data_IF_717174099806
#
_entry.id   IF_717174099806
#
_cell.length_a   1.000
_cell.length_b   1.000
_cell.length_c   1.000
_cell.angle_alpha   90.00
_cell.angle_beta   90.00
_cell.angle_gamma   90.00
#
_symmetry.space_group_name_H-M   'P 1'
#
loop_
_entity.id
_entity.type
_entity.pdbx_description
1 polymer ?
#
# COMPACT_ATOMS: atom_id res chain seq x y z
N UNK A 1 25.14 1.82 -19.98
CA UNK A 1 26.12 2.24 -21.74
C UNK A 1 24.69 3.33 -21.59
N UNK A 2 25.29 4.50 -21.37
CA UNK A 2 24.73 5.78 -21.99
C UNK A 2 24.74 6.01 -24.23
N UNK A 3 23.80 5.87 -24.25
CA UNK A 3 23.95 6.25 -25.87
C UNK A 3 22.79 7.81 -25.92
N UNK A 4 23.94 8.68 -26.38
CA UNK A 4 23.51 9.65 -26.75
C UNK A 4 22.93 9.88 -28.70
N UNK A 5 21.59 9.85 -29.18
CA UNK A 5 21.65 10.02 -30.32
C UNK A 5 21.60 11.18 -31.12
N UNK A 6 22.79 11.59 -31.96
CA UNK A 6 22.24 12.59 -32.64
C UNK A 6 21.49 11.73 -34.53
N UNK A 7 20.83 12.05 -34.13
CA UNK A 7 19.95 11.94 -35.75
C UNK A 7 18.37 12.46 -35.38
N UNK A 8 17.64 13.06 -35.56
CA UNK A 8 16.57 13.26 -35.70
C UNK A 8 15.91 12.92 -36.76
N UNK A 9 16.59 12.72 -38.28
CA UNK A 9 16.02 11.50 -39.51
C UNK A 9 16.20 10.39 -39.00
N UNK A 10 17.31 9.64 -38.67
CA UNK A 10 17.11 8.17 -38.53
C UNK A 10 16.56 7.10 -37.49
N UNK A 11 15.53 8.31 -36.59
CA UNK A 11 14.73 7.80 -35.45
C UNK A 11 13.61 7.44 -35.87
N UNK A 12 12.66 8.21 -36.81
CA UNK A 12 11.64 7.82 -37.60
C UNK A 12 11.41 6.53 -38.30
N UNK A 13 12.55 6.23 -39.46
CA UNK A 13 12.58 5.11 -39.96
C UNK A 13 13.01 3.86 -39.29
N UNK A 14 13.53 4.00 -38.37
CA UNK A 14 14.00 2.78 -37.44
C UNK A 14 12.78 2.23 -36.46
N UNK A 15 11.59 3.38 -36.25
CA UNK A 15 10.38 3.24 -35.58
C UNK A 15 9.56 2.52 -36.22
N UNK A 16 9.69 2.84 -37.32
CA UNK A 16 8.25 2.36 -38.59
C UNK A 16 8.80 0.96 -38.67
N UNK A 17 10.04 0.43 -38.92
CA UNK A 17 10.79 -0.94 -39.28
C UNK A 17 10.31 -1.36 -38.15
N UNK A 18 10.48 -1.36 -36.66
CA UNK A 18 10.25 -1.90 -35.57
C UNK A 18 8.88 -1.80 -35.31
N UNK A 19 8.02 -1.16 -35.76
CA UNK A 19 6.35 -1.33 -35.35
C UNK A 19 6.19 -2.18 -36.51
N UNK A 20 6.51 -2.28 -37.38
CA UNK A 20 6.43 -3.72 -38.97
C UNK A 20 6.90 -4.70 -38.40
N UNK A 21 8.10 -5.17 -37.55
CA UNK A 21 8.56 -6.17 -37.72
C UNK A 21 7.45 -6.79 -35.87
N UNK A 22 6.79 -5.75 -35.23
CA UNK A 22 5.93 -6.31 -34.09
C UNK A 22 4.98 -6.48 -34.47
N UNK A 23 4.15 -5.85 -35.76
CA UNK A 23 3.22 -6.19 -36.30
C UNK A 23 2.64 -7.65 -36.94
N UNK A 24 4.26 -8.02 -37.78
CA UNK A 24 4.28 -9.39 -38.42
C UNK A 24 4.59 -10.60 -36.99
N UNK A 25 5.00 -10.03 -35.44
CA UNK A 25 5.18 -11.51 -35.07
C UNK A 25 3.91 -11.15 -34.21
N UNK A 26 3.39 -10.31 -33.75
CA UNK A 26 1.41 -10.01 -33.27
C UNK A 26 1.15 -11.07 -33.68
N UNK A 27 1.02 -10.76 -35.59
CA UNK A 27 -0.22 -11.05 -36.34
C UNK A 27 0.05 -12.43 -37.11
N UNK A 28 1.21 -12.67 -37.65
CA UNK A 28 1.35 -13.77 -38.38
C UNK A 28 2.30 -15.26 -37.42
N UNK A 29 2.80 -14.89 -36.55
CA UNK A 29 2.99 -15.61 -35.23
C UNK A 29 3.01 -15.87 -34.09
N UNK A 30 1.55 -14.90 -33.97
CA UNK A 30 0.63 -15.63 -32.63
C UNK A 30 1.65 -14.96 -31.12
N UNK A 31 2.61 -14.28 -31.19
CA UNK A 31 3.58 -13.99 -30.49
C UNK A 31 3.00 -14.11 -29.14
N UNK A 32 2.13 -13.27 -28.84
CA UNK A 32 1.23 -12.85 -27.70
C UNK A 32 0.26 -14.40 -26.79
N UNK A 33 0.06 -15.34 -27.90
CA UNK A 33 0.07 -16.28 -26.99
C UNK A 33 1.08 -17.39 -26.77
N UNK A 34 1.88 -17.17 -27.52
CA UNK A 34 3.43 -17.78 -26.95
C UNK A 34 3.32 -17.27 -25.91
N UNK A 35 4.02 -15.79 -25.40
CA UNK A 35 4.14 -15.62 -24.60
C UNK A 35 3.37 -15.47 -23.03
N UNK A 36 2.24 -15.41 -23.68
CA UNK A 36 1.22 -15.83 -22.40
C UNK A 36 1.16 -17.35 -21.59
N UNK A 37 1.62 -18.03 -22.30
CA UNK A 37 2.49 -19.64 -21.93
C UNK A 37 2.92 -19.69 -20.97
N UNK A 38 3.92 -18.57 -21.26
CA UNK A 38 5.04 -18.76 -20.35
C UNK A 38 5.16 -18.41 -19.06
N UNK A 39 4.22 -17.63 -18.98
CA UNK A 39 3.39 -17.29 -17.31
C UNK A 39 3.78 -18.86 -16.48
N UNK A 40 3.13 -19.82 -16.65
CA UNK A 40 3.36 -21.19 -16.29
C UNK A 40 4.66 -21.90 -15.47
N UNK A 41 5.64 -21.27 -16.49
CA UNK A 41 7.44 -22.18 -16.22
C UNK A 41 7.60 -21.83 -14.80
N UNK A 42 8.63 -23.37 -14.61
CA UNK A 42 8.87 -23.20 -13.49
C UNK A 42 9.82 -22.09 -13.46
N UNK A 43 10.77 -22.21 -14.43
CA UNK A 43 11.92 -21.08 -14.44
C UNK A 43 11.56 -19.34 -14.09
N UNK A 44 11.21 -19.39 -12.81
CA UNK A 44 10.74 -17.55 -12.33
C UNK A 44 11.24 -16.76 -13.50
N UNK A 45 12.64 -16.57 -14.02
CA UNK A 45 13.06 -15.58 -14.68
C UNK A 45 12.65 -15.49 -15.91
N UNK A 46 12.30 -16.89 -16.88
CA UNK A 46 12.02 -16.73 -17.85
C UNK A 46 10.46 -16.09 -17.94
N UNK A 47 9.35 -16.52 -17.12
CA UNK A 47 8.36 -16.04 -16.21
C UNK A 47 7.90 -14.89 -16.40
N UNK A 48 9.38 -14.16 -15.49
CA UNK A 48 9.12 -12.96 -15.34
C UNK A 48 9.04 -11.84 -15.94
N UNK A 49 10.33 -12.60 -17.15
CA UNK A 49 10.79 -11.52 -18.54
C UNK A 49 9.58 -11.96 -19.32
N UNK A 50 8.61 -13.09 -19.18
CA UNK A 50 7.79 -12.89 -20.55
C UNK A 50 6.64 -12.34 -19.83
N UNK A 51 6.35 -12.17 -18.67
CA UNK A 51 5.12 -11.19 -18.28
C UNK A 51 5.92 -9.70 -18.59
N UNK A 52 6.84 -9.61 -18.35
CA UNK A 52 7.45 -7.84 -18.69
C UNK A 52 7.52 -7.37 -20.06
N UNK A 53 7.30 -8.85 -21.10
CA UNK A 53 7.48 -8.62 -22.33
C UNK A 53 6.10 -7.99 -22.93
N UNK A 54 5.01 -9.30 -22.05
CA UNK A 54 3.61 -9.18 -22.17
C UNK A 54 3.09 -7.68 -22.03
N UNK A 55 3.52 -7.34 -20.78
CA UNK A 55 3.08 -6.01 -20.76
C UNK A 55 3.69 -4.72 -21.37
N UNK A 56 4.61 -4.93 -21.81
CA UNK A 56 5.16 -4.04 -23.03
C UNK A 56 4.20 -3.86 -24.19
N UNK A 57 4.34 -4.73 -24.68
CA UNK A 57 3.25 -5.30 -26.41
C UNK A 57 2.32 -4.42 -25.42
N UNK A 58 1.56 -4.81 -24.63
CA UNK A 58 0.31 -4.40 -24.41
C UNK A 58 0.05 -3.04 -23.89
N UNK A 59 0.84 -2.46 -23.48
CA UNK A 59 0.71 -0.91 -23.27
C UNK A 59 1.78 -0.01 -25.12
N UNK A 60 2.01 -0.48 -25.90
CA UNK A 60 2.07 -0.44 -27.08
C UNK A 60 1.44 -0.66 -27.56
N UNK A 61 0.65 -1.63 -27.66
CA UNK A 61 -1.12 -1.73 -28.55
C UNK A 61 -1.98 -0.66 -28.02
N UNK A 62 -2.29 -0.60 -27.08
CA UNK A 62 -2.81 0.79 -26.27
C UNK A 62 -2.76 1.80 -26.70
N UNK A 63 -1.21 2.33 -27.18
CA UNK A 63 -0.78 3.36 -28.31
C UNK A 63 -1.47 3.66 -29.22
N UNK A 64 -1.51 2.78 -29.86
CA UNK A 64 -1.50 2.76 -31.37
C UNK A 64 -3.02 2.31 -31.80
N UNK A 65 -3.72 1.16 -31.03
CA UNK A 65 -5.26 0.59 -30.81
C UNK A 65 -6.10 1.18 -30.13
N UNK A 66 -5.97 2.19 -29.12
CA UNK A 66 -6.62 2.24 -27.62
C UNK A 66 -7.41 1.23 -27.11
N UNK A 67 -6.91 -0.07 -27.75
CA UNK A 67 -7.50 -0.91 -27.22
C UNK A 67 -6.69 -1.92 -26.17
N UNK A 68 -7.03 -2.96 -25.33
CA UNK A 68 -6.57 -3.83 -25.02
C UNK A 68 -6.24 -5.09 -25.66
N UNK A 69 -4.98 -5.80 -25.93
CA UNK A 69 -4.82 -6.89 -26.41
C UNK A 69 -5.76 -8.03 -25.81
N UNK A 70 -6.55 -8.64 -26.56
CA UNK A 70 -8.06 -9.88 -26.22
C UNK A 70 -6.95 -11.10 -25.31
N UNK A 71 -6.28 -11.70 -25.98
CA UNK A 71 -5.35 -12.92 -25.54
C UNK A 71 -5.13 -12.76 -23.91
N UNK A 72 -3.81 -11.28 -24.06
CA UNK A 72 -4.01 -11.25 -22.50
C UNK A 72 -4.43 -10.71 -21.40
N UNK A 73 -5.73 -10.19 -21.56
CA UNK A 73 -7.30 -10.07 -21.10
C UNK A 73 -7.67 -11.19 -21.15
N UNK A 74 -8.49 -12.27 -21.40
CA UNK A 74 -8.33 -13.37 -21.61
C UNK A 74 -7.57 -14.03 -20.86
N UNK A 75 -6.77 -14.55 -20.70
CA UNK A 75 -6.05 -15.17 -19.94
C UNK A 75 -5.90 -14.74 -18.40
N UNK A 76 -5.64 -13.64 -18.30
CA UNK A 76 -5.99 -12.52 -16.55
C UNK A 76 -7.11 -12.86 -15.98
N UNK A 77 -8.21 -12.77 -16.94
CA UNK A 77 -9.31 -13.20 -16.73
C UNK A 77 -9.79 -14.44 -15.64
N UNK A 78 -9.13 -15.14 -16.39
CA UNK A 78 -9.41 -16.63 -16.57
C UNK A 78 -8.56 -17.39 -15.42
N UNK A 79 -6.96 -16.61 -15.33
CA UNK A 79 -6.55 -17.25 -14.28
C UNK A 79 -6.92 -16.51 -13.00
N UNK A 80 -7.97 -15.64 -12.99
CA UNK A 80 -7.93 -14.85 -11.35
C UNK A 80 -9.52 -15.49 -11.37
N UNK A 81 -10.42 -16.04 -11.96
CA UNK A 81 -11.60 -16.81 -11.88
C UNK A 81 -10.91 -18.07 -11.22
N UNK A 82 -9.85 -18.99 -11.57
CA UNK A 82 -9.34 -20.26 -11.18
C UNK A 82 -8.83 -20.20 -9.56
N UNK A 83 -8.60 -18.79 -9.47
CA UNK A 83 -8.12 -18.30 -8.17
C UNK A 83 -6.63 -18.83 -7.72
N UNK A 84 -6.24 -19.71 -6.71
CA UNK A 84 -5.23 -20.06 -5.95
C UNK A 84 -5.41 -21.14 -5.14
N UNK A 85 -4.69 -22.33 -5.38
CA UNK A 85 -3.43 -22.26 -6.33
C UNK A 85 -2.98 -22.28 -7.80
N UNK A 86 -2.43 -21.48 -8.52
CA UNK A 86 -2.66 -21.41 -10.29
C UNK A 86 -0.91 -20.83 -10.61
N UNK A 87 -0.30 -21.54 -11.13
CA UNK A 87 0.73 -20.89 -11.43
C UNK A 87 1.43 -19.89 -12.32
N UNK A 88 0.32 -19.53 -12.99
CA UNK A 88 0.14 -18.55 -14.14
C UNK A 88 -0.20 -17.36 -13.44
N UNK A 89 -0.44 -17.30 -12.03
CA UNK A 89 -1.35 -16.38 -11.14
C UNK A 89 -0.45 -14.82 -10.97
N UNK A 90 0.99 -15.22 -10.64
CA UNK A 90 1.60 -14.76 -10.49
C UNK A 90 2.24 -13.69 -11.76
N UNK A 91 2.22 -14.30 -12.98
CA UNK A 91 2.52 -13.45 -14.01
C UNK A 91 1.46 -12.72 -14.49
N UNK A 92 0.13 -12.93 -14.16
CA UNK A 92 -0.62 -12.30 -14.53
C UNK A 92 -0.96 -11.24 -13.29
N UNK A 93 -1.19 -10.93 -12.31
CA UNK A 93 -1.17 -10.18 -11.31
C UNK A 93 0.30 -9.32 -11.55
N UNK A 94 1.31 -9.52 -11.61
CA UNK A 94 2.62 -8.94 -12.35
C UNK A 94 2.12 -8.22 -13.09
N UNK A 95 2.03 -8.38 -14.20
CA UNK A 95 1.61 -8.01 -15.83
C UNK A 95 0.42 -7.08 -15.63
N UNK A 96 -0.74 -7.35 -15.04
CA UNK A 96 -1.34 -6.14 -14.92
C UNK A 96 -1.41 -5.57 -13.83
N UNK A 97 -0.98 -5.59 -12.77
CA UNK A 97 0.00 -4.50 -12.20
C UNK A 97 0.98 -3.23 -13.16
N UNK A 98 1.60 -3.94 -13.76
CA UNK A 98 2.46 -3.28 -14.33
C UNK A 98 2.22 -2.79 -15.69
N UNK A 99 0.66 -3.15 -16.17
CA UNK A 99 -0.30 -2.21 -16.98
C UNK A 99 -1.10 -0.95 -16.62
N UNK A 100 -1.29 -1.23 -15.31
CA UNK A 100 -2.04 -0.29 -14.44
C UNK A 100 -0.91 0.94 -14.77
N UNK A 101 0.29 0.18 -14.02
CA UNK A 101 1.06 1.31 -13.69
C UNK A 101 1.53 2.24 -14.91
N UNK A 102 1.61 1.76 -16.51
CA UNK A 102 2.20 2.09 -17.59
C UNK A 102 0.91 3.20 -17.71
N UNK A 103 -0.14 2.34 -17.44
CA UNK A 103 -1.46 3.80 -18.24
C UNK A 103 -1.38 4.75 -17.03
N UNK A 104 -0.88 4.52 -16.07
CA UNK A 104 -1.24 6.08 -15.27
C UNK A 104 0.55 6.78 -15.20
N UNK A 105 1.19 6.49 -15.57
CA UNK A 105 2.55 6.63 -16.32
C UNK A 105 2.62 7.79 -17.74
N UNK A 106 2.49 6.84 -18.38
CA UNK A 106 2.24 6.98 -20.11
C UNK A 106 1.34 8.04 -20.17
N UNK A 107 1.14 8.84 -21.08
CA UNK A 107 0.48 9.99 -22.31
C UNK A 107 -0.27 9.26 -22.48
N UNK A 108 -1.65 9.27 -22.15
CA UNK A 108 -2.77 8.97 -22.97
C UNK A 108 -3.98 9.65 -22.81
N UNK A 109 -4.88 9.88 -24.39
CA UNK A 109 -5.88 10.75 -24.24
C UNK A 109 -6.98 10.73 -23.39
N UNK A 110 -7.56 9.64 -22.93
CA UNK A 110 -8.92 8.85 -22.35
C UNK A 110 -8.23 8.10 -21.19
N UNK A 111 -7.15 8.27 -20.49
CA UNK A 111 -6.51 7.73 -19.44
C UNK A 111 -7.74 6.72 -18.48
N UNK A 112 -9.12 7.67 -17.68
CA UNK A 112 -10.20 7.45 -16.98
C UNK A 112 -10.94 6.48 -18.20
N UNK A 113 -11.70 6.72 -19.36
CA UNK A 113 -12.02 5.90 -19.69
C UNK A 113 -11.60 4.14 -20.01
N UNK A 114 -9.88 4.09 -20.65
CA UNK A 114 -9.23 3.12 -20.59
C UNK A 114 -8.96 2.27 -19.21
N UNK A 115 -9.16 2.72 -18.09
CA UNK A 115 -8.60 2.19 -16.99
C UNK A 115 -10.25 1.72 -16.55
N UNK A 116 -11.04 2.25 -16.74
CA UNK A 116 -12.51 2.43 -16.21
C UNK A 116 -13.29 0.82 -16.80
N UNK A 117 -12.42 0.95 -18.60
CA UNK A 117 -13.10 -0.12 -19.19
C UNK A 117 -12.37 -1.49 -18.61
N UNK A 118 -10.81 -1.33 -18.66
CA UNK A 118 -10.37 -2.57 -18.22
C UNK A 118 -11.11 -3.06 -16.57
N UNK A 119 -11.23 -2.52 -15.98
CA UNK A 119 -11.24 -2.94 -14.49
C UNK A 119 -12.71 -3.18 -14.37
N UNK A 120 -13.65 -2.92 -15.31
CA UNK A 120 -14.94 -3.26 -15.35
C UNK A 120 -15.14 -4.62 -15.72
N UNK A 121 -13.93 -5.25 -16.47
CA UNK A 121 -13.77 -6.22 -16.96
C UNK A 121 -13.25 -7.36 -15.98
N UNK A 122 -12.42 -6.38 -14.86
CA UNK A 122 -12.12 -7.47 -13.91
C UNK A 122 -12.74 -7.41 -12.66
N UNK A 123 -13.86 -6.69 -12.03
CA UNK A 123 -15.20 -6.51 -11.25
C UNK A 123 -15.48 -7.75 -11.13
N UNK A 124 -15.85 -8.58 -11.83
CA UNK A 124 -16.35 -9.95 -12.04
C UNK A 124 -15.28 -10.97 -11.05
N UNK A 125 -14.02 -10.82 -11.26
CA UNK A 125 -13.10 -11.89 -10.43
C UNK A 125 -12.50 -11.21 -9.32
N UNK A 126 -11.94 -10.17 -9.35
CA UNK A 126 -11.03 -9.58 -8.23
C UNK A 126 -11.50 -9.59 -6.96
N UNK A 127 -12.93 -9.49 -6.37
CA UNK A 127 -13.53 -9.67 -5.00
C UNK A 127 -13.28 -11.70 -4.45
N UNK A 128 -13.57 -12.52 -5.34
CA UNK A 128 -13.35 -13.44 -5.30
C UNK A 128 -12.12 -14.00 -4.89
N UNK A 129 -10.93 -13.49 -5.64
CA UNK A 129 -9.41 -13.88 -5.78
C UNK A 129 -8.87 -12.57 -4.56
N UNK A 130 -9.59 -11.82 -4.28
CA UNK A 130 -9.49 -10.91 -2.70
C UNK A 130 -9.16 -12.08 -1.93
N UNK A 131 -10.81 -12.46 -1.88
CA UNK A 131 -11.39 -13.55 -0.40
C UNK A 131 -10.49 -14.77 -0.36
N UNK A 132 -10.41 -15.06 -1.56
CA UNK A 132 -9.75 -16.76 -1.39
C UNK A 132 -7.55 -16.81 -1.23
N UNK A 133 -7.44 -14.93 -1.70
CA UNK A 133 -5.65 -15.23 -1.39
C UNK A 133 -5.40 -14.08 -0.12
N UNK A 134 -6.16 -13.87 0.72
CA UNK A 134 -6.10 -13.05 1.61
C UNK A 134 -6.25 -13.50 2.66
N UNK A 135 -7.38 -13.93 3.00
CA UNK A 135 -8.43 -14.95 3.76
C UNK A 135 -7.89 -16.71 4.25
N UNK A 136 -6.76 -17.20 3.29
CA UNK A 136 -5.93 -18.05 3.91
C UNK A 136 -5.33 -17.54 5.27
N UNK A 137 -6.14 -17.54 6.41
CA UNK A 137 -5.94 -18.02 7.60
C UNK A 137 -4.94 -19.54 7.47
N UNK A 138 -3.60 -19.37 7.80
CA UNK A 138 -2.66 -20.55 7.99
C UNK A 138 -3.47 -21.64 8.05
N UNK A 139 -4.18 -22.67 7.35
CA UNK A 139 -4.68 -24.26 7.70
C UNK A 139 -3.64 -24.47 8.34
N UNK A 140 -3.39 -25.18 9.74
CA UNK A 140 -2.52 -26.23 10.07
C UNK A 140 -2.99 -27.69 9.36
N UNK A 141 -2.78 -27.80 8.05
CA UNK A 141 -2.98 -28.39 7.66
C UNK A 141 -1.81 -29.38 7.80
N UNK A 142 -1.70 -30.34 8.44
CA UNK A 142 -0.06 -31.35 8.72
C UNK A 142 -0.40 -32.44 7.46
N UNK A 143 -0.37 -31.71 6.48
CA UNK A 143 0.55 -32.60 4.89
C UNK A 143 1.26 -31.80 4.22
N UNK A 144 2.51 -32.05 4.36
CA UNK A 144 3.59 -31.97 3.83
C UNK A 144 3.75 -31.08 2.97
N UNK A 145 3.53 -29.38 3.32
CA UNK A 145 3.72 -28.44 2.45
C UNK A 145 5.08 -28.34 2.05
N UNK A 146 5.95 -28.27 0.75
CA UNK A 146 7.13 -28.17 0.95
C UNK A 146 7.77 -26.36 0.61
N UNK A 147 8.82 -26.50 1.82
CA UNK A 147 9.68 -25.17 1.51
C UNK A 147 9.16 -24.17 0.13
N UNK A 148 9.11 -24.60 -1.02
CA UNK A 148 9.13 -24.02 -2.51
C UNK A 148 7.37 -23.48 -2.74
N UNK A 149 6.43 -24.10 -1.75
CA UNK A 149 5.00 -23.58 -1.60
C UNK A 149 4.75 -22.46 -0.71
N UNK A 150 5.08 -22.26 0.22
CA UNK A 150 4.94 -21.23 1.57
C UNK A 150 5.57 -20.01 0.22
N UNK A 151 6.82 -20.22 -0.01
CA UNK A 151 7.46 -18.87 -0.11
C UNK A 151 6.43 -18.26 -1.61
N UNK A 152 5.63 -19.20 -2.28
CA UNK A 152 5.56 -18.97 -3.50
C UNK A 152 3.87 -17.87 -3.41
N UNK A 153 3.37 -18.64 -2.41
CA UNK A 153 2.01 -17.68 -1.94
C UNK A 153 2.56 -16.58 -0.99
N UNK A 154 3.33 -16.23 -0.36
CA UNK A 154 4.21 -15.01 -0.35
C UNK A 154 4.41 -14.40 -1.08
N UNK A 155 4.98 -14.55 -1.90
CA UNK A 155 5.14 -13.71 -3.45
C UNK A 155 3.76 -13.40 -4.07
N UNK A 156 2.99 -14.75 -4.46
CA UNK A 156 1.71 -14.31 -4.21
C UNK A 156 0.92 -12.84 -3.80
N UNK A 157 0.82 -12.83 -2.56
CA UNK A 157 0.21 -11.78 -1.32
C UNK A 157 0.60 -11.17 -1.98
N UNK A 158 2.54 -10.44 -2.08
CA UNK A 158 3.08 -9.46 -2.46
C UNK A 158 2.56 -8.97 -3.47
N UNK A 159 2.47 -10.13 -4.34
CA UNK A 159 2.17 -8.76 -5.52
C UNK A 159 0.88 -8.68 -5.98
N UNK A 160 -0.10 -9.42 -5.41
CA UNK A 160 -1.35 -9.15 -4.84
C UNK A 160 -1.49 -7.71 -4.07
N UNK A 161 -0.86 -7.49 -3.40
CA UNK A 161 -1.04 -6.36 -1.99
C UNK A 161 -0.32 -5.11 -3.34
N UNK A 162 0.47 -5.28 -4.25
CA UNK A 162 0.97 -4.21 -5.34
C UNK A 162 -0.15 -3.81 -6.60
N UNK A 163 -1.21 -4.87 -6.39
CA UNK A 163 -2.42 -4.73 -7.79
C UNK A 163 -2.73 -3.77 -6.77
N UNK A 164 -3.07 -3.84 -5.56
CA UNK A 164 -4.46 -3.42 -4.25
C UNK A 164 -4.08 -2.09 -4.70
N UNK A 165 -2.78 -1.78 -4.16
CA UNK A 165 -1.85 -0.16 -4.14
C UNK A 165 -1.74 0.37 -5.38
N UNK A 166 -1.72 0.05 -6.87
CA UNK A 166 -1.99 0.31 -7.89
C UNK A 166 -3.89 0.68 -8.41
N UNK A 167 -4.52 0.08 -7.69
CA UNK A 167 -5.90 0.27 -7.80
C UNK A 167 -6.68 1.72 -6.78
N UNK A 168 -5.78 1.39 -5.84
CA UNK A 168 -6.21 2.59 -4.90
C UNK A 168 -5.52 3.92 -5.81
N UNK A 169 -4.35 3.87 -6.14
CA UNK A 169 -3.85 5.10 -7.07
C UNK A 169 -4.12 5.44 -8.18
N UNK A 170 -4.74 4.47 -8.87
CA UNK A 170 -5.75 4.71 -10.02
C UNK A 170 -7.13 5.53 -10.00
N UNK A 171 -7.68 4.98 -8.36
CA UNK A 171 -9.09 5.92 -8.21
C UNK A 171 -8.63 7.63 -7.66
N UNK A 172 -7.57 7.52 -6.82
CA UNK A 172 -6.91 8.33 -6.08
C UNK A 172 -6.53 9.46 -7.36
N UNK A 173 -5.89 9.20 -8.46
CA UNK A 173 -5.16 9.84 -9.49
C UNK A 173 -6.35 10.14 -10.71
N UNK A 174 -7.48 9.81 -10.66
CA UNK A 174 -8.28 9.56 -11.83
C UNK A 174 -9.62 9.67 -11.53
N UNK A 175 -9.90 9.76 -9.95
CA UNK A 175 -10.95 9.93 -9.45
C UNK A 175 -12.11 8.46 -10.00
N UNK A 176 -11.91 7.52 -10.65
CA UNK A 176 -12.42 6.39 -10.76
C UNK A 176 -13.38 5.47 -9.39
N UNK A 177 -14.15 4.76 -9.57
CA UNK A 177 -14.56 4.39 -8.59
C UNK A 177 -15.56 3.07 -9.14
N UNK A 178 -15.28 2.40 -9.65
CA UNK A 178 -15.36 0.46 -10.05
C UNK A 178 -14.98 -0.44 -8.91
N UNK A 179 -15.55 -1.43 -8.71
CA UNK A 179 -15.91 -2.63 -7.51
C UNK A 179 -14.35 -2.88 -7.54
N UNK A 180 -13.77 -3.18 -7.51
CA UNK A 180 -12.35 -3.69 -7.76
C UNK A 180 -11.52 -2.73 -7.20
N UNK A 181 -11.54 -1.57 -6.93
CA UNK A 181 -11.30 -0.07 -6.83
C UNK A 181 -11.62 -0.17 -5.33
N UNK A 182 -12.99 -0.18 -4.66
CA UNK A 182 -13.14 -0.28 -3.56
C UNK A 182 -13.13 -1.45 -2.52
N UNK A 183 -12.27 -2.59 -3.07
CA UNK A 183 -12.35 -3.88 -2.37
C UNK A 183 -11.60 -3.65 -1.36
N UNK A 184 -10.36 -2.62 -1.07
CA UNK A 184 -9.61 -2.69 -0.35
C UNK A 184 -10.27 -1.77 1.12
N UNK A 185 -10.69 -0.91 0.87
CA UNK A 185 -11.95 -0.10 1.71
C UNK A 185 -12.72 -0.66 1.43
N UNK A 186 -13.66 -1.45 1.57
CA UNK A 186 -14.98 -2.02 1.86
C UNK A 186 -14.80 -3.53 2.38
N UNK A 187 -13.73 -4.00 2.81
CA UNK A 187 -13.20 -5.58 3.07
C UNK A 187 -11.64 -5.74 3.75
N UNK A 188 -11.65 -4.60 4.27
CA UNK A 188 -10.62 -4.04 5.13
C UNK A 188 -10.38 -5.09 6.14
N UNK A 189 -11.22 -5.56 6.52
CA UNK A 189 -10.85 -6.48 7.99
C UNK A 189 -9.87 -7.85 7.54
N UNK A 190 -10.18 -7.84 6.01
CA UNK A 190 -9.76 -9.44 5.53
C UNK A 190 -7.87 -9.08 5.60
N UNK A 191 -7.40 -7.83 5.03
CA UNK A 191 -6.07 -7.16 5.38
C UNK A 191 -5.51 -7.14 6.92
N UNK A 192 -6.52 -6.32 7.63
CA UNK A 192 -5.86 -6.31 9.39
C UNK A 192 -6.05 -7.85 9.36
N UNK A 193 -6.31 -8.51 9.37
CA UNK A 193 -6.46 -9.88 9.96
C UNK A 193 -5.14 -10.87 9.52
N UNK A 194 -4.60 -10.62 7.67
CA UNK A 194 -3.69 -10.85 7.33
C UNK A 194 -2.38 -10.14 7.88
N UNK A 195 -2.62 -9.13 8.71
CA UNK A 195 -1.47 -8.29 9.38
C UNK A 195 -1.13 -9.29 10.85
N UNK A 196 -2.18 -9.90 11.08
CA UNK A 196 -2.47 -10.68 12.23
C UNK A 196 -1.84 -12.27 12.68
N UNK A 197 -2.17 -12.46 10.79
CA UNK A 197 -1.98 -13.91 10.94
C UNK A 197 -0.39 -14.39 10.93
N UNK A 198 -0.45 -15.69 11.04
CA UNK A 198 1.10 -16.67 10.88
C UNK A 198 1.50 -16.20 9.61
N UNK A 199 0.99 -15.54 8.44
CA UNK A 199 2.24 -14.78 7.59
C UNK A 199 3.60 -14.35 7.71
N UNK A 200 4.53 -14.22 6.47
CA UNK A 200 5.63 -14.22 6.63
C UNK A 200 5.70 -12.11 7.17
N UNK A 201 6.79 -11.56 7.48
CA UNK A 201 6.48 -10.21 7.60
C UNK A 201 6.40 -9.65 6.42
N UNK A 202 7.42 -9.72 5.72
CA UNK A 202 7.15 -8.99 4.38
C UNK A 202 5.96 -9.20 4.14
N UNK A 203 4.97 -9.81 4.21
CA UNK A 203 3.69 -9.49 3.64
C UNK A 203 2.99 -8.87 4.67
N UNK A 204 3.05 -9.06 5.96
CA UNK A 204 2.67 -8.08 6.99
C UNK A 204 2.52 -6.60 7.06
N UNK A 205 3.74 -6.36 6.57
CA UNK A 205 4.63 -5.02 6.54
C UNK A 205 3.97 -4.84 5.08
N UNK A 206 3.98 -5.34 4.15
CA UNK A 206 3.01 -4.70 2.71
C UNK A 206 1.97 -4.40 2.67
N UNK A 207 1.24 -5.16 3.86
CA UNK A 207 -0.15 -5.19 4.29
C UNK A 207 -0.21 -3.92 5.30
N UNK A 208 0.30 -3.43 5.86
CA UNK A 208 0.37 -2.09 6.83
C UNK A 208 0.58 -1.06 6.09
N UNK A 209 1.81 -0.72 5.53
CA UNK A 209 2.02 0.02 4.72
C UNK A 209 1.23 0.40 3.57
N UNK A 210 0.39 -0.41 2.97
CA UNK A 210 -0.34 0.01 1.65
C UNK A 210 -1.81 0.46 2.78
N UNK A 211 -2.57 -0.11 3.89
CA UNK A 211 -3.24 0.70 4.86
C UNK A 211 -2.64 2.03 5.24
N UNK A 212 -1.54 2.51 5.46
CA UNK A 212 -1.10 3.73 5.82
C UNK A 212 -1.30 4.84 4.36
N UNK A 213 -0.87 4.19 3.37
CA UNK A 213 -0.68 4.85 2.55
C UNK A 213 -2.23 5.22 1.65
N UNK A 214 -2.78 4.23 1.45
CA UNK A 214 -4.60 3.97 1.19
C UNK A 214 -4.91 5.72 2.26
N UNK A 215 -5.21 5.25 3.61
CA UNK A 215 -5.73 5.99 4.35
C UNK A 215 -5.13 7.55 4.96
N UNK A 216 -3.70 7.64 4.08
CA UNK A 216 -3.02 9.17 3.85
C UNK A 216 -3.47 9.77 2.56
N UNK A 217 -4.07 8.86 1.70
CA UNK A 217 -4.22 9.24 0.21
C UNK A 217 -2.79 9.14 -0.81
N UNK A 218 -2.28 8.32 -0.28
CA UNK A 218 -0.70 9.00 -1.02
C UNK A 218 -0.68 7.22 -1.93
N UNK A 219 -1.13 6.49 -2.08
CA UNK A 219 -1.29 5.32 -3.07
C UNK A 219 -0.27 6.11 -4.18
N UNK A 220 0.77 5.24 -4.50
CA UNK A 220 1.22 5.66 -6.12
C UNK A 220 2.07 6.69 -5.73
N UNK A 221 2.27 7.64 -4.53
CA UNK A 221 3.14 8.90 -4.65
C UNK A 221 3.97 8.74 -5.62
N UNK A 222 4.82 7.78 -5.67
CA UNK A 222 5.96 7.36 -6.51
C UNK A 222 6.25 7.89 -7.99
N UNK A 223 4.55 7.71 -8.47
CA UNK A 223 3.90 7.94 -9.68
C UNK A 223 3.84 9.19 -10.14
N UNK A 224 3.70 10.16 -9.39
CA UNK A 224 3.17 11.51 -9.69
C UNK A 224 4.74 11.98 -10.42
N UNK A 225 4.20 13.05 -11.51
CA UNK A 225 4.83 13.92 -12.07
C UNK A 225 4.07 15.28 -11.53
N UNK A 226 4.99 16.42 -11.15
CA UNK A 226 4.44 16.76 -10.33
C UNK A 226 3.09 18.05 -11.00
N UNK A 227 2.93 17.92 -11.69
CA UNK A 227 1.62 18.33 -13.00
C UNK A 227 0.64 17.91 -12.77
N UNK A 228 0.08 16.60 -11.62
CA UNK A 228 -1.19 16.21 -11.68
C UNK A 228 -2.10 16.49 -10.21
N UNK A 229 -1.04 17.40 -9.42
CA UNK A 229 -1.48 17.86 -7.58
C UNK A 229 -2.72 18.82 -8.34
N UNK A 230 -3.87 18.57 -9.02
CA UNK A 230 -5.21 19.65 -8.84
C UNK A 230 -6.16 19.14 -8.65
N UNK A 231 -7.42 19.93 -7.97
CA UNK A 231 -8.86 19.02 -7.91
C UNK A 231 -8.80 18.36 -6.97
N UNK A 232 -8.83 18.48 -5.83
CA UNK A 232 -10.09 17.98 -4.81
C UNK A 232 -11.45 18.61 -4.88
N UNK A 233 -12.22 18.15 -5.95
CA UNK A 233 -13.43 18.21 -5.68
C UNK A 233 -13.83 16.70 -5.46
N UNK A 234 -14.02 16.69 -3.97
CA UNK A 234 -13.99 15.38 -3.53
C UNK A 234 -15.51 14.32 -4.22
N UNK A 235 -14.47 13.18 -4.53
CA UNK A 235 -15.31 11.99 -4.69
C UNK A 235 -16.15 11.35 -3.39
N UNK A 236 -17.41 11.85 -3.57
CA UNK A 236 -18.49 11.27 -2.04
C UNK A 236 -17.99 10.11 -2.05
N UNK A 237 -17.75 9.24 -3.06
CA UNK A 237 -18.03 7.80 -2.40
C UNK A 237 -16.43 7.45 -1.95
N UNK A 238 -15.28 8.17 -2.53
CA UNK A 238 -14.08 7.52 -1.75
C UNK A 238 -13.76 8.38 -0.59
N UNK A 239 -14.63 9.46 0.05
CA UNK A 239 -14.61 10.15 1.44
C UNK A 239 -15.70 8.99 2.36
N UNK A 240 -16.89 8.16 1.71
CA UNK A 240 -17.47 7.00 2.37
C UNK A 240 -16.83 5.88 2.04
N UNK A 241 -15.60 5.52 1.33
CA UNK A 241 -15.10 4.02 1.82
C UNK A 241 -13.99 4.47 2.14
N UNK A 242 -13.29 5.53 2.38
CA UNK A 242 -12.51 5.86 3.78
C UNK A 242 -12.69 6.01 4.93
N UNK A 243 -13.99 6.54 5.51
CA UNK A 243 -14.98 5.91 6.34
C UNK A 243 -14.99 4.74 6.80
N UNK A 244 -15.34 3.88 5.74
CA UNK A 244 -15.33 2.59 6.26
C UNK A 244 -14.05 1.61 6.29
N UNK A 245 -13.26 1.91 5.91
CA UNK A 245 -11.67 1.58 5.79
C UNK A 245 -11.49 2.13 7.73
N UNK A 246 -11.36 3.11 8.01
CA UNK A 246 -11.01 3.58 8.99
C UNK A 246 -11.74 3.08 10.31
N UNK A 247 -13.12 3.29 10.27
CA UNK A 247 -14.04 2.28 10.94
C UNK A 247 -13.70 1.07 11.21
N UNK A 248 -13.50 -0.22 10.20
CA UNK A 248 -12.80 -1.07 10.11
C UNK A 248 -11.54 -1.40 11.20
N UNK A 249 -10.37 -0.72 10.81
CA UNK A 249 -9.16 -0.40 11.55
C UNK A 249 -9.74 -0.48 13.22
N UNK A 250 -10.64 1.11 13.66
CA UNK A 250 -10.51 1.00 14.66
C UNK A 250 -11.60 0.18 15.61
N UNK A 251 -12.68 -0.56 14.87
CA UNK A 251 -13.02 -2.37 15.35
C UNK A 251 -12.29 -3.00 15.49
N UNK A 252 -11.02 -3.08 14.84
CA UNK A 252 -10.00 -4.16 14.74
C UNK A 252 -9.35 -3.71 15.92
N UNK A 253 -8.88 -2.74 15.91
CA UNK A 253 -8.03 -2.10 17.57
C UNK A 253 -9.06 -2.59 18.93
N UNK A 254 -10.11 -1.98 19.12
CA UNK A 254 -10.44 -2.62 19.88
C UNK A 254 -11.06 -3.98 20.69
N UNK A 255 -10.79 -5.23 19.31
CA UNK A 255 -10.23 -6.01 19.08
C UNK A 255 -9.05 -6.75 19.74
N UNK A 256 -8.06 -5.69 20.08
CA UNK A 256 -6.66 -6.08 20.38
C UNK A 256 -5.89 -6.49 19.35
N UNK A 257 -6.10 -5.79 18.01
CA UNK A 257 -5.13 -6.24 17.17
C UNK A 257 -4.13 -5.47 17.34
N UNK A 258 -3.47 -4.06 17.61
CA UNK A 258 -2.60 -3.54 17.82
C UNK A 258 -1.72 -4.42 18.71
N UNK A 259 -1.73 -4.87 19.31
CA UNK A 259 -1.00 -5.86 20.83
C UNK A 259 -0.76 -7.35 20.09
N UNK A 260 -1.40 -7.55 19.04
CA UNK A 260 -0.67 -8.76 17.83
C UNK A 260 0.30 -8.81 16.78
N UNK A 261 0.50 -6.78 16.41
CA UNK A 261 0.99 -7.13 15.23
C UNK A 261 2.37 -6.98 15.64
N UNK A 262 2.95 -8.09 14.91
CA UNK A 262 4.84 -8.40 15.29
C UNK A 262 5.11 -7.34 14.35
N UNK A 263 6.71 -6.63 14.84
CA UNK A 263 7.75 -6.00 15.08
C UNK A 263 9.01 -6.71 14.93
N UNK A 264 9.51 -6.50 14.02
CA UNK A 264 11.03 -6.93 14.05
C UNK A 264 11.92 -5.92 14.17
N UNK A 265 12.93 -6.76 15.30
CA UNK A 265 14.34 -6.07 16.10
C UNK A 265 15.33 -6.01 15.35
N UNK A 266 15.52 -6.89 13.78
CA UNK A 266 16.24 -6.55 12.87
C UNK A 266 15.68 -5.22 12.22
N UNK A 267 16.35 -3.75 12.34
CA UNK A 267 16.41 -3.13 11.26
C UNK A 267 16.63 -3.18 10.15
N UNK A 268 15.21 -3.44 9.00
CA UNK A 268 15.36 -2.84 7.75
C UNK A 268 16.28 -1.97 6.66
N UNK A 269 17.28 -2.66 7.02
CA UNK A 269 18.41 -2.57 6.17
C UNK A 269 17.72 -1.79 4.50
N UNK A 270 18.20 -1.01 4.30
CA UNK A 270 18.09 -0.49 2.49
C UNK A 270 18.96 -1.43 1.30
N UNK A 271 17.86 -2.14 0.71
CA UNK A 271 18.46 -3.10 -0.41
C UNK A 271 17.99 -5.00 -0.17
N UNK A 272 17.05 -5.15 1.42
CA UNK A 272 16.80 -6.95 1.46
C UNK A 272 17.81 -6.91 2.83
N UNK A 273 17.39 -8.01 3.59
CA UNK A 273 17.50 -8.70 4.87
C UNK A 273 19.20 -9.10 4.92
N UNK A 274 20.49 -7.78 4.44
CA UNK A 274 21.78 -8.08 4.84
C UNK A 274 21.76 -8.87 5.92
N UNK A 275 22.52 -9.50 6.54
CA UNK A 275 23.31 -9.97 7.35
C UNK A 275 23.90 -8.92 8.38
N UNK A 276 22.73 -9.05 9.89
CA UNK A 276 23.70 -8.03 10.30
C UNK A 276 25.34 -7.65 10.68
N UNK A 277 25.52 -7.14 10.37
CA UNK A 277 27.11 -6.56 10.35
C UNK A 277 27.46 -6.35 11.79
N UNK A 278 28.35 -7.03 12.53
CA UNK A 278 28.76 -6.55 13.82
C UNK A 278 29.09 -5.59 14.31
N UNK A 279 28.02 -4.88 14.83
CA UNK A 279 28.33 -3.33 15.38
C UNK A 279 26.83 -2.77 14.78
N UNK A 280 25.89 -3.32 14.26
CA UNK A 280 24.89 -2.81 13.66
C UNK A 280 24.17 -2.63 14.99
N UNK A 281 23.03 -1.27 15.37
CA UNK A 281 22.62 -0.97 16.57
C UNK A 281 21.48 -1.87 16.51
N UNK A 282 20.68 -2.83 17.25
CA UNK A 282 19.83 -3.34 17.53
C UNK A 282 18.49 -2.82 17.41
N UNK A 283 17.39 -2.80 16.83
CA UNK A 283 16.49 -1.29 16.87
C UNK A 283 15.31 -1.80 16.35
N UNK A 284 13.98 -1.57 17.39
CA UNK A 284 12.69 -2.18 16.39
C UNK A 284 12.55 -1.26 14.70
N UNK A 285 11.69 -2.39 14.21
CA UNK A 285 11.60 -1.78 12.75
C UNK A 285 10.61 -0.21 12.81
N UNK A 286 11.20 0.43 12.81
CA UNK A 286 10.67 2.11 12.72
C UNK A 286 9.55 2.14 11.63
N UNK A 287 10.26 1.55 10.45
CA UNK A 287 8.64 1.71 9.37
C UNK A 287 7.69 0.97 10.12
N UNK A 288 7.62 -0.42 10.53
CA UNK A 288 6.28 -0.74 10.91
C UNK A 288 5.78 -0.08 12.12
N UNK A 289 6.59 0.66 12.87
CA UNK A 289 5.75 1.57 13.92
C UNK A 289 5.13 2.52 13.64
N UNK A 290 6.15 3.32 12.61
CA UNK A 290 5.07 4.11 12.23
C UNK A 290 3.79 4.23 11.29
N UNK A 291 4.29 3.10 10.80
CA UNK A 291 2.59 2.40 10.20
C UNK A 291 1.86 2.01 10.36
N UNK A 292 1.80 1.26 11.58
CA UNK A 292 0.38 0.84 13.05
C UNK A 292 0.18 2.44 13.30
N UNK A 293 1.05 2.99 13.52
CA UNK A 293 0.51 4.30 14.24
C UNK A 293 0.29 5.26 13.61
N UNK A 294 0.32 5.62 11.99
CA UNK A 294 -0.15 6.50 11.38
C UNK A 294 -2.03 5.38 10.74
N UNK A 295 -1.68 4.60 10.52
CA UNK A 295 -3.04 3.79 10.53
C UNK A 295 -4.16 4.03 11.66
N UNK A 296 -3.71 3.93 12.63
CA UNK A 296 -4.72 4.18 13.34
C UNK A 296 -4.60 5.85 13.91
N UNK A 297 -3.85 6.57 13.91
CA UNK A 297 -4.11 8.01 13.99
C UNK A 297 -4.94 8.55 12.99
N UNK A 298 -4.46 8.35 11.71
CA UNK A 298 -5.66 8.48 10.08
C UNK A 298 -7.17 7.67 10.54
N UNK A 299 -7.15 6.66 11.06
CA UNK A 299 -8.23 6.62 11.04
C UNK A 299 -8.85 6.85 12.36
N UNK A 300 -8.41 7.35 13.25
CA UNK A 300 -9.32 8.53 14.20
C UNK A 300 -9.16 9.47 13.58
N UNK A 301 -8.93 10.51 13.00
CA UNK A 301 -9.02 11.55 12.44
C UNK A 301 -10.12 11.47 11.69
N UNK A 302 -10.51 10.51 10.44
CA UNK A 302 -11.66 10.12 9.90
C UNK A 302 -12.73 10.28 10.93
N UNK A 303 -12.87 9.98 11.62
CA UNK A 303 -13.63 8.98 12.74
C UNK A 303 -14.58 10.27 12.97
N UNK A 304 -13.67 11.34 14.03
CA UNK A 304 -13.70 12.88 14.28
C UNK A 304 -13.90 13.66 13.25
N UNK A 305 -13.84 13.67 12.27
CA UNK A 305 -14.51 14.09 11.09
C UNK A 305 -15.96 14.25 10.54
N UNK A 306 -16.41 12.83 10.72
CA UNK A 306 -17.71 12.20 10.55
C UNK A 306 -18.39 12.51 11.58
N UNK A 307 -18.09 12.15 12.55
CA UNK A 307 -18.91 13.15 13.91
C UNK A 307 -18.73 14.31 13.99
N UNK A 308 -18.00 14.78 13.76
CA UNK A 308 -17.80 16.50 13.23
C UNK A 308 -19.10 16.81 12.30
N UNK A 309 -19.05 16.53 10.69
CA UNK A 309 -20.01 16.53 10.06
C UNK A 309 -21.66 16.11 10.13
N UNK A 310 -21.83 14.95 11.01
CA UNK A 310 -23.16 14.45 11.53
C UNK A 310 -23.91 15.29 12.63
N UNK A 311 -23.20 15.84 13.48
CA UNK A 311 -24.21 16.45 14.57
C UNK A 311 -24.08 15.44 15.88
N UNK A 312 -23.17 14.64 15.48
CA UNK A 312 -23.57 12.94 16.81
C UNK A 312 -22.86 14.09 17.80
N UNK A 313 -23.52 13.79 18.88
CA UNK A 313 -23.02 14.41 20.30
C UNK A 313 -22.87 13.42 21.03
N UNK A 314 -22.41 12.16 20.32
CA UNK A 314 -21.62 11.18 20.99
C UNK A 314 -20.38 11.26 21.30
N UNK A 315 -20.03 11.46 22.56
CA UNK A 315 -18.47 11.45 22.88
C UNK A 315 -17.12 10.87 22.39
N UNK A 316 -16.38 10.48 21.33
CA UNK A 316 -15.42 9.58 21.08
C UNK A 316 -14.36 9.93 21.94
N UNK A 317 -14.86 8.11 22.61
CA UNK A 317 -13.45 7.97 23.21
C UNK A 317 -12.35 7.72 23.13
N UNK A 318 -11.31 8.64 22.34
CA UNK A 318 -10.03 8.79 21.94
C UNK A 318 -9.07 7.70 22.55
N UNK A 319 -9.36 7.79 23.96
CA UNK A 319 -8.28 7.27 25.41
C UNK A 319 -8.22 5.48 25.35
N UNK A 320 -9.52 5.04 24.83
CA UNK A 320 -9.74 4.13 24.20
C UNK A 320 -9.03 3.02 23.35
N UNK A 321 -8.16 3.76 22.09
CA UNK A 321 -7.94 3.77 20.70
C UNK A 321 -6.04 4.08 21.29
N UNK A 322 -5.94 5.06 21.92
CA UNK A 322 -4.56 5.82 21.98
C UNK A 322 -3.96 4.91 22.99
N UNK A 323 -4.51 4.44 24.24
CA UNK A 323 -3.99 3.63 25.24
C UNK A 323 -3.17 2.38 24.75
N UNK A 324 -3.68 1.70 23.77
CA UNK A 324 -3.40 0.37 23.35
C UNK A 324 -1.98 0.72 22.28
N UNK A 325 -1.76 1.39 21.71
CA UNK A 325 -1.28 2.42 20.97
C UNK A 325 -0.21 2.47 21.50
N UNK A 326 -0.04 3.36 22.76
CA UNK A 326 0.76 3.59 23.59
C UNK A 326 1.71 2.42 24.41
N UNK A 327 1.21 1.41 24.87
CA UNK A 327 1.24 0.20 25.30
C UNK A 327 2.12 -0.88 24.09
N UNK A 328 2.18 -0.69 23.29
CA UNK A 328 2.51 -1.17 21.84
C UNK A 328 3.77 -0.71 21.71
N UNK A 329 3.41 0.56 21.51
CA UNK A 329 5.37 1.33 21.59
C UNK A 329 5.88 1.32 22.94
N UNK A 330 5.45 1.20 23.74
CA UNK A 330 6.65 1.10 24.80
C UNK A 330 6.92 -0.18 24.73
N UNK A 331 6.41 -1.45 24.30
CA UNK A 331 6.97 -2.82 24.70
C UNK A 331 7.70 -2.42 23.35
N UNK A 332 8.30 -1.97 22.40
CA UNK A 332 8.94 -2.27 21.59
C UNK A 332 10.00 -0.58 21.52
N UNK A 333 9.95 0.25 22.39
CA UNK A 333 10.90 1.08 22.32
C UNK A 333 11.45 1.18 23.66
N UNK A 334 10.94 0.63 24.67
CA UNK A 334 11.84 0.25 26.01
C UNK A 334 12.97 -0.33 25.88
N UNK A 335 12.91 -1.01 24.94
CA UNK A 335 14.67 -1.96 24.42
C UNK A 335 15.49 -0.91 24.19
N UNK A 336 15.24 0.10 23.77
CA UNK A 336 16.61 0.96 23.12
C UNK A 336 16.15 2.65 23.89
N UNK A 337 14.97 2.84 24.04
CA UNK A 337 14.78 4.19 24.62
C UNK A 337 13.65 4.68 25.54
N UNK A 338 14.10 4.45 26.94
CA UNK A 338 13.26 4.66 28.08
C UNK A 338 12.29 6.00 28.00
N UNK A 339 10.78 5.79 27.75
CA UNK A 339 9.46 6.97 27.33
C UNK A 339 10.07 7.83 28.57
N UNK A 340 10.71 9.10 28.58
CA UNK A 340 10.37 10.09 30.13
C UNK A 340 9.22 10.65 30.21
N UNK A 341 8.55 10.95 29.23
CA UNK A 341 7.59 12.01 28.82
C UNK A 341 6.13 10.82 28.10
N UNK A 342 5.00 11.01 27.94
CA UNK A 342 4.25 10.07 26.86
C UNK A 342 4.19 10.96 25.64
N UNK A 343 4.71 12.02 25.63
CA UNK A 343 4.89 12.75 24.05
C UNK A 343 5.63 12.31 23.16
N UNK A 344 6.55 12.05 24.18
CA UNK A 344 8.13 12.03 23.27
C UNK A 344 8.16 10.69 21.87
N UNK A 345 7.30 9.63 22.24
CA UNK A 345 7.22 8.71 21.45
C UNK A 345 6.87 9.31 19.78
N UNK A 346 6.10 10.62 19.62
CA UNK A 346 6.48 11.44 18.01
C UNK A 346 7.80 11.32 17.51
N UNK A 347 8.46 12.14 17.92
CA UNK A 347 9.99 12.83 17.85
C UNK A 347 10.61 11.38 17.68
N UNK A 348 10.79 10.42 18.35
CA UNK A 348 11.12 8.87 18.12
C UNK A 348 11.07 8.04 17.40
N UNK A 349 9.36 7.84 17.24
CA UNK A 349 8.95 7.00 15.59
C UNK A 349 9.45 7.54 14.62
N UNK A 350 9.01 8.76 14.55
CA UNK A 350 9.01 9.53 13.28
C UNK A 350 10.15 10.63 12.88
N UNK A 351 10.74 10.82 13.55
CA UNK A 351 12.22 11.61 13.29
C UNK A 351 12.88 11.44 12.33
N UNK A 352 13.17 10.17 11.53
CA UNK A 352 13.95 10.03 10.56
C UNK A 352 12.97 10.41 9.11
N UNK A 353 12.10 10.54 8.98
CA UNK A 353 10.68 10.99 8.17
C UNK A 353 10.10 11.68 8.28
N UNK A 354 10.22 12.83 8.01
CA UNK A 354 9.70 14.11 7.79
C UNK A 354 8.49 14.30 7.27
N UNK A 355 8.08 13.50 6.41
CA UNK A 355 6.35 13.72 5.49
C UNK A 355 5.61 12.80 7.15
N UNK A 356 5.89 11.54 7.18
CA UNK A 356 5.24 11.01 8.42
C UNK A 356 5.22 11.80 9.38
N UNK A 357 6.52 11.84 10.43
CA UNK A 357 6.15 13.40 11.46
C UNK A 357 4.72 14.16 10.82
N UNK A 358 4.88 14.97 9.98
CA UNK A 358 4.19 15.85 9.46
C UNK A 358 2.97 15.51 9.47
N UNK A 359 2.20 14.50 9.25
CA UNK A 359 1.03 13.74 9.03
C UNK A 359 0.84 13.14 10.32
N UNK A 360 1.67 12.58 11.22
CA UNK A 360 1.19 12.17 12.75
C UNK A 360 0.95 13.74 13.37
N UNK A 361 1.56 14.91 13.71
CA UNK A 361 1.49 16.16 14.16
C UNK A 361 0.27 16.26 13.76
N UNK A 362 -0.40 16.73 12.56
CA UNK A 362 -1.33 17.43 12.00
C UNK A 362 -2.36 16.93 12.40
N UNK A 363 -2.65 15.29 12.31
CA UNK A 363 -3.97 14.23 13.01
C UNK A 363 -3.68 14.63 14.60
N UNK A 364 -2.68 14.62 15.39
CA UNK A 364 -2.42 14.62 16.87
C UNK A 364 -3.32 15.83 17.00
N UNK A 365 -2.68 16.83 16.21
CA UNK A 365 -3.64 18.32 16.93
C UNK A 365 -5.03 18.22 16.44
N UNK A 366 -5.83 18.07 15.59
CA UNK A 366 -6.63 17.59 15.39
C UNK A 366 -7.82 16.96 16.25
N UNK A 367 -6.97 15.69 16.82
CA UNK A 367 -7.06 14.94 17.84
C UNK A 367 -7.25 15.54 19.71
N UNK A 368 -6.33 15.93 19.37
CA UNK A 368 -6.42 17.05 21.13
C UNK A 368 -7.28 18.13 20.97
N UNK A 369 -7.27 19.15 19.30
CA UNK A 369 -8.90 20.31 19.56
C UNK A 369 -10.25 19.67 19.74
N UNK A 370 -9.94 18.51 19.26
CA UNK A 370 -11.58 17.69 19.05
C UNK A 370 -11.57 17.58 20.87
N UNK A 371 -10.95 16.48 21.77
CA UNK A 371 -10.66 16.65 22.94
C UNK A 371 -10.87 18.19 23.77
N UNK A 372 -10.19 18.91 23.45
CA UNK A 372 -10.60 20.35 24.08
C UNK A 372 -11.79 20.89 24.05
N UNK A 373 -12.51 20.49 22.74
CA UNK A 373 -13.78 20.69 22.25
C UNK A 373 -14.53 20.25 23.50
N UNK A 374 -14.91 18.44 23.40
CA UNK A 374 -15.53 17.99 23.91
C UNK A 374 -15.38 18.15 25.96
N UNK A 375 -14.17 18.45 25.89
CA UNK A 375 -13.82 18.47 27.73
C UNK A 375 -13.46 19.53 28.12
N UNK A 376 -14.28 20.90 27.23
CA UNK A 376 -14.02 21.83 27.58
C UNK A 376 -14.25 22.42 29.44
N UNK A 377 -15.23 21.27 30.25
CA UNK A 377 -15.08 21.56 31.52
C UNK A 377 -14.42 20.19 32.56
N UNK A 378 -13.50 20.11 32.35
CA UNK A 378 -12.63 18.67 32.68
C UNK A 378 -10.81 19.05 32.56
N UNK A 379 -10.79 19.30 33.51
CA UNK A 379 -8.78 19.61 33.31
C UNK A 379 -8.27 18.64 33.69
N UNK A 380 -8.28 17.61 32.40
CA UNK A 380 -7.56 16.50 31.99
C UNK A 380 -6.28 16.38 31.36
N UNK A 381 -5.01 15.95 32.68
CA UNK A 381 -3.65 16.11 32.03
C UNK A 381 -3.34 15.76 30.31
N UNK A 382 -3.25 17.03 30.01
CA UNK A 382 -2.71 16.89 28.52
C UNK A 382 -2.17 16.62 28.04
N UNK A 383 -1.33 15.64 28.62
CA UNK A 383 0.56 15.02 28.14
C UNK A 383 -0.22 13.64 28.28
N UNK A 384 -1.19 13.04 29.29
CA UNK A 384 -1.96 11.59 29.50
C UNK A 384 -2.06 10.48 28.41
N UNK A 385 -2.25 11.55 27.25
CA UNK A 385 -2.58 10.62 26.21
C UNK A 385 -1.96 10.56 25.08
N UNK A 386 -0.71 11.16 25.34
CA UNK A 386 0.70 11.24 24.10
C UNK A 386 0.34 12.25 23.38
N UNK A 387 -0.54 13.07 23.65
CA UNK A 387 -1.26 14.10 21.96
C UNK A 387 -0.83 15.42 22.49
N UNK A 388 -0.32 15.83 23.19
CA UNK A 388 0.05 17.60 23.54
C UNK A 388 0.87 18.12 22.62
N UNK A 389 0.12 18.89 21.76
CA UNK A 389 1.03 19.31 20.16
C UNK A 389 2.16 20.75 20.98
N UNK A 390 2.41 21.22 22.22
CA UNK A 390 3.41 22.23 22.38
C UNK A 390 4.85 20.85 22.95
N UNK A 391 4.35 20.07 23.83
CA UNK A 391 5.47 18.83 23.81
C UNK A 391 6.06 18.47 22.91
N UNK A 392 5.19 18.05 21.77
CA UNK A 392 5.67 17.37 20.53
C UNK A 392 6.73 18.35 19.57
N UNK A 393 6.08 19.63 19.66
CA UNK A 393 7.05 20.98 19.15
C UNK A 393 8.54 20.86 19.56
N UNK A 394 8.30 20.77 21.48
CA UNK A 394 9.73 20.82 22.11
C UNK A 394 10.18 19.73 21.96
N UNK A 395 9.92 18.32 21.87
CA UNK A 395 10.58 17.52 21.40
C UNK A 395 11.25 17.08 20.24
N UNK A 396 10.56 17.79 19.35
CA UNK A 396 10.87 18.03 17.98
C UNK A 396 12.21 19.12 17.75
N UNK A 397 12.33 20.29 18.57
CA UNK A 397 13.15 21.24 18.89
C UNK A 397 14.77 20.61 19.32
N UNK A 398 14.44 19.77 20.70
CA UNK A 398 15.32 19.07 21.35
C UNK A 398 16.18 18.06 19.93
N UNK A 399 15.17 17.21 19.02
CA UNK A 399 15.99 16.37 18.24
C UNK A 399 16.61 16.95 17.04
N UNK A 400 16.38 17.92 16.51
CA UNK A 400 16.91 19.15 15.83
C UNK A 400 18.10 19.45 16.27
N UNK A 401 18.06 20.66 17.65
CA UNK A 401 18.83 21.08 18.23
C UNK A 401 19.81 20.56 18.85
N UNK A 402 20.30 19.28 19.44
CA UNK A 402 20.89 18.65 20.31
C UNK A 402 21.80 17.24 19.29
N UNK A 403 22.45 17.72 18.30
CA UNK A 403 23.93 16.84 17.63
C UNK A 403 24.51 16.31 18.85
N UNK A 404 24.22 16.44 20.36
CA UNK A 404 25.08 16.10 21.02
C UNK A 404 24.12 14.98 22.50
N UNK A 405 24.58 13.80 22.34
CA UNK A 405 23.28 13.46 23.16
C UNK A 405 23.42 13.73 24.35
N UNK A 406 22.36 13.34 25.20
CA UNK A 406 22.25 13.70 26.99
C UNK A 406 23.28 12.18 27.33
N UNK A 407 24.00 13.01 28.49
CA UNK A 407 25.01 12.08 29.24
C UNK A 407 24.06 11.21 29.95
#
# INVERSE_FOLDING_TARGET
>A
MSFKPTSRGQTVDSKLNYKEVLRILLEDMDLMQKLVSLFCIQEKILSHLAAKCVSSIVLFQLQESNSFNSVWQQMCLNTFRRGCPCRELDGCLWSLTAVLKGVLKGTYNSKRELLEKLLIAFDPVLPDLYTGLLSQRGVGSATVAYPSDTYHIEVIQTTFTDLLEMLTAARVKLQTCTMSQRLLHLQASVLLQLADSPAHYSVKKKVLLLLKRSLLQKAGEDLCTAELQSSTQGDSHLIADMWILADSVLESVRSGWVQRISVSTQPSLFGGTGVASPGSREGPDFLMLRAVSLVLLKSLEYKVQHVTQEGDEGTLDIQSYLGPLMLFLNQHLTRSHQLCHPCVWVSLVFGEQDDDMMEAAKTLMVLYLYQRRVNAASAQDPCGTGCNPHCHFIFLLQSVALTTPCS
#
